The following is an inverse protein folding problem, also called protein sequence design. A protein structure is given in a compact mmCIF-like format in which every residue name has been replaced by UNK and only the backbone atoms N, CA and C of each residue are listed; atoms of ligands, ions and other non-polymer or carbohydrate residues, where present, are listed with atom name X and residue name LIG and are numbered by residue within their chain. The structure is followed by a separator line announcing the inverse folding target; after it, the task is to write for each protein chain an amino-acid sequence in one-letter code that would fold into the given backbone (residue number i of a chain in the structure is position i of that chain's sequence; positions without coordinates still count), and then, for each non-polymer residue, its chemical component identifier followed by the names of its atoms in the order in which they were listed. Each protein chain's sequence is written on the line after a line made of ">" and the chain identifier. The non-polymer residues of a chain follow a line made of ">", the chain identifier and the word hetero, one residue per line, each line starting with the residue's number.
data_IF_624734784657
#
_entry.id   IF_624734784657
#
_cell.length_a   1.000
_cell.length_b   1.000
_cell.length_c   1.000
_cell.angle_alpha   90.00
_cell.angle_beta   90.00
_cell.angle_gamma   90.00
#
_symmetry.space_group_name_H-M   'P 1'
#
loop_
_entity.id
_entity.type
_entity.pdbx_description
1 polymer ?
#
# COMPACT_ATOMS: atom_id res chain seq x y z
N UNK A 1 14.69 25.35 18.83
CA UNK A 1 13.43 25.33 17.08
C UNK A 1 12.68 25.18 17.64
N UNK A 2 11.23 25.58 17.57
CA UNK A 2 9.86 25.52 17.90
C UNK A 2 9.51 24.40 17.20
N UNK A 3 8.53 23.18 17.77
CA UNK A 3 7.72 22.26 16.88
C UNK A 3 7.59 22.05 16.16
N UNK A 4 7.00 22.86 15.28
CA UNK A 4 6.20 23.44 14.30
C UNK A 4 7.33 23.24 12.97
N UNK A 5 8.60 24.19 13.05
CA UNK A 5 9.53 24.31 12.39
C UNK A 5 10.16 22.86 12.06
N UNK A 6 10.86 22.43 13.25
CA UNK A 6 11.22 20.87 13.58
C UNK A 6 10.33 20.24 12.30
N UNK A 7 9.09 19.81 12.25
CA UNK A 7 8.31 19.05 11.24
C UNK A 7 8.96 19.34 9.63
N UNK A 8 8.12 20.78 9.71
CA UNK A 8 8.54 21.40 8.01
C UNK A 8 10.12 21.40 7.52
N UNK A 9 10.66 20.80 8.82
CA UNK A 9 12.27 20.98 8.22
C UNK A 9 12.14 19.25 8.15
N UNK A 10 11.49 18.42 8.68
CA UNK A 10 11.96 16.82 8.77
C UNK A 10 11.31 16.69 7.41
N UNK A 11 10.11 17.27 6.76
CA UNK A 11 9.15 17.32 5.28
C UNK A 11 9.87 17.69 4.44
N UNK A 12 10.75 18.84 4.45
CA UNK A 12 11.88 19.58 3.74
C UNK A 12 13.14 18.69 3.21
N UNK A 13 13.45 17.92 4.30
CA UNK A 13 14.88 17.26 4.43
C UNK A 13 13.92 15.59 3.81
N UNK A 14 13.11 15.28 3.89
CA UNK A 14 12.78 14.34 3.11
C UNK A 14 12.55 14.24 1.74
N UNK A 15 11.96 15.52 1.38
CA UNK A 15 11.50 15.70 -0.15
C UNK A 15 12.92 15.80 -1.12
N UNK A 16 13.78 16.84 -0.74
CA UNK A 16 15.28 17.04 -0.75
C UNK A 16 16.08 15.34 -1.37
N UNK A 17 15.97 14.83 0.04
CA UNK A 17 16.67 13.71 -0.18
C UNK A 17 15.89 12.47 -1.21
N UNK A 18 14.83 12.87 -1.42
CA UNK A 18 13.90 11.83 -2.08
C UNK A 18 13.43 12.14 -3.72
N UNK A 19 13.58 13.64 -4.11
CA UNK A 19 13.34 13.67 -4.99
C UNK A 19 13.86 12.72 -5.98
N UNK A 20 15.29 12.40 -6.66
CA UNK A 20 16.01 11.53 -7.45
C UNK A 20 14.97 10.34 -8.04
N UNK A 21 13.83 10.03 -6.47
CA UNK A 21 12.89 9.22 -7.02
C UNK A 21 12.23 8.99 -7.89
N UNK A 22 11.42 10.41 -7.91
CA UNK A 22 10.47 10.68 -9.07
C UNK A 22 11.13 10.64 -10.10
N UNK A 23 12.46 10.60 -10.56
CA UNK A 23 13.10 11.01 -11.86
C UNK A 23 13.51 9.68 -12.09
N UNK A 24 14.20 8.95 -11.14
CA UNK A 24 14.30 7.27 -11.40
C UNK A 24 13.15 6.39 -11.88
N UNK A 25 11.62 6.35 -10.94
CA UNK A 25 10.56 5.68 -11.22
C UNK A 25 10.28 6.56 -12.99
N UNK A 26 10.01 7.45 -13.02
CA UNK A 26 9.77 8.18 -14.52
C UNK A 26 10.28 7.62 -15.57
N UNK A 27 12.20 7.84 -15.43
CA UNK A 27 12.80 7.27 -16.24
C UNK A 27 12.73 5.64 -16.70
N UNK A 28 12.65 4.91 -15.44
CA UNK A 28 12.38 3.68 -15.55
C UNK A 28 11.32 2.92 -15.84
N UNK A 29 10.50 3.84 -15.60
CA UNK A 29 9.07 3.51 -16.84
C UNK A 29 9.13 4.08 -18.38
N UNK A 30 8.93 5.42 -18.29
CA UNK A 30 9.94 5.82 -20.16
C UNK A 30 10.36 5.00 -21.02
N UNK A 31 11.74 4.25 -20.26
CA UNK A 31 12.82 3.46 -21.50
C UNK A 31 12.38 2.17 -21.07
N UNK A 32 11.26 1.75 -20.40
CA UNK A 32 10.91 -0.05 -20.42
C UNK A 32 11.86 -0.79 -19.31
N UNK A 33 12.90 -0.34 -18.66
CA UNK A 33 14.35 -1.02 -18.00
C UNK A 33 13.65 -1.89 -17.23
N UNK A 34 12.50 -1.90 -16.36
CA UNK A 34 11.92 -2.49 -15.43
C UNK A 34 10.22 -3.11 -15.40
N UNK A 35 10.24 -4.21 -15.17
CA UNK A 35 9.11 -4.81 -15.26
C UNK A 35 7.96 -3.76 -14.38
N UNK A 36 6.72 -3.23 -14.94
CA UNK A 36 5.89 -2.14 -14.19
C UNK A 36 4.57 -2.94 -14.57
N UNK A 37 3.35 -2.03 -13.66
CA UNK A 37 2.31 -2.18 -14.21
C UNK A 37 2.04 -1.15 -14.10
N UNK A 38 1.72 -0.77 -15.96
CA UNK A 38 1.95 0.24 -16.43
C UNK A 38 0.47 0.31 -17.15
N UNK A 39 -0.22 1.85 -16.43
CA UNK A 39 -1.52 2.55 -16.31
C UNK A 39 -1.56 3.32 -17.04
N UNK A 40 -0.33 4.03 -18.15
CA UNK A 40 -0.21 5.55 -18.99
C UNK A 40 -1.33 5.02 -19.72
N UNK A 41 -1.57 3.73 -20.71
CA UNK A 41 -2.76 4.11 -21.69
C UNK A 41 -4.29 4.00 -20.83
N UNK A 42 -4.20 3.55 -19.23
CA UNK A 42 -5.55 3.68 -18.52
C UNK A 42 -5.88 4.97 -18.71
N UNK A 43 -4.67 5.98 -18.24
CA UNK A 43 -4.69 7.37 -17.72
C UNK A 43 -4.97 8.12 -19.22
N UNK A 44 -4.62 7.51 -20.15
CA UNK A 44 -4.80 8.49 -21.62
C UNK A 44 -6.29 7.95 -21.89
N UNK A 45 -6.74 7.01 -21.44
CA UNK A 45 -8.13 6.22 -22.22
C UNK A 45 -8.56 7.50 -20.92
N UNK A 46 -8.62 7.55 -19.88
CA UNK A 46 -9.89 8.80 -18.79
C UNK A 46 -9.73 10.19 -19.19
N UNK A 47 -8.30 10.52 -19.61
CA UNK A 47 -8.50 12.24 -20.63
C UNK A 47 -8.62 11.87 -22.18
N UNK A 48 -8.96 11.07 -22.43
CA UNK A 48 -10.03 11.11 -23.83
C UNK A 48 -8.94 11.29 -24.87
N UNK A 49 -7.55 10.76 -24.82
CA UNK A 49 -6.71 10.84 -25.79
C UNK A 49 -6.69 9.60 -26.54
N UNK A 50 -6.37 9.76 -27.73
CA UNK A 50 -6.57 8.61 -28.91
C UNK A 50 -5.32 7.57 -28.40
N UNK A 51 -4.49 7.67 -28.12
CA UNK A 51 -3.78 6.30 -27.87
C UNK A 51 -4.05 5.66 -26.19
N UNK A 52 -5.38 6.13 -25.76
CA UNK A 52 -6.11 5.49 -24.57
C UNK A 52 -6.73 4.38 -24.99
N UNK A 53 -6.44 3.06 -24.18
CA UNK A 53 -7.46 2.08 -24.04
C UNK A 53 -7.89 1.82 -22.25
N UNK A 54 -8.80 0.65 -22.08
CA UNK A 54 -9.28 0.41 -20.87
C UNK A 54 -8.38 -0.82 -20.94
N UNK A 55 -7.44 -0.66 -19.23
CA UNK A 55 -6.70 -1.82 -19.04
C UNK A 55 -8.07 -2.97 -19.01
N UNK A 56 -7.16 -4.46 -18.72
CA UNK A 56 -7.58 -5.27 -18.07
C UNK A 56 -7.50 -4.95 -17.14
N UNK A 57 -8.38 -6.46 -16.64
CA UNK A 57 -8.77 -6.97 -14.47
C UNK A 57 -7.52 -6.96 -14.34
N UNK A 58 -6.93 -6.87 -13.11
CA UNK A 58 -7.43 -6.72 -12.09
C UNK A 58 -7.90 -4.79 -12.20
N UNK A 59 -6.77 -4.27 -13.24
CA UNK A 59 -6.37 -3.02 -13.11
C UNK A 59 -7.83 -1.94 -13.74
N UNK A 60 -8.60 -2.73 -14.23
CA UNK A 60 -9.61 -1.79 -14.82
C UNK A 60 -11.14 -1.59 -13.63
N UNK A 61 -10.48 -2.14 -12.76
CA UNK A 61 -11.57 -1.70 -11.44
C UNK A 61 -10.92 -0.67 -10.41
N UNK A 62 -9.60 -0.54 -10.90
CA UNK A 62 -8.73 0.25 -10.07
C UNK A 62 -8.63 1.97 -10.67
N UNK A 63 -10.00 2.27 -11.33
CA UNK A 63 -10.37 4.11 -11.58
C UNK A 63 -9.82 4.80 -11.00
N UNK A 64 -10.12 5.07 -9.88
CA UNK A 64 -9.50 6.37 -8.30
C UNK A 64 -8.07 6.06 -8.81
N UNK A 65 -7.50 5.01 -8.71
CA UNK A 65 -5.39 4.62 -8.66
C UNK A 65 -5.13 5.65 -9.86
N UNK A 66 -5.72 5.51 -10.77
CA UNK A 66 -5.49 6.20 -11.51
C UNK A 66 -6.16 7.96 -12.00
N UNK A 67 -7.45 7.96 -11.79
CA UNK A 67 -7.94 9.34 -11.86
C UNK A 67 -7.25 10.36 -10.88
N UNK A 68 -6.71 9.91 -9.83
CA UNK A 68 -5.61 11.01 -9.28
C UNK A 68 -4.39 10.93 -9.90
N UNK A 69 -4.26 10.86 -11.07
CA UNK A 69 -3.02 11.20 -12.29
C UNK A 69 -3.40 12.53 -13.37
N UNK A 70 -4.71 12.54 -13.23
CA UNK A 70 -5.46 13.39 -14.06
C UNK A 70 -4.62 15.34 -13.89
N UNK A 71 -5.24 15.58 -12.52
CA UNK A 71 -4.23 17.15 -12.38
C UNK A 71 -3.11 16.88 -12.80
N UNK A 72 -2.44 15.99 -12.68
CA UNK A 72 -0.93 16.05 -12.88
C UNK A 72 -0.62 16.09 -14.72
N UNK A 73 -0.77 15.47 -15.16
CA UNK A 73 -1.26 14.91 -16.62
C UNK A 73 -1.24 16.79 -17.20
N UNK A 74 -2.13 17.30 -16.78
CA UNK A 74 -2.64 18.67 -17.19
C UNK A 74 -1.51 20.02 -17.02
N UNK A 75 -0.50 19.76 -15.74
CA UNK A 75 0.00 20.89 -14.84
C UNK A 75 1.50 20.54 -15.32
N UNK A 76 1.67 19.20 -15.16
CA UNK A 76 3.32 18.68 -15.22
C UNK A 76 3.98 19.26 -16.81
N UNK A 77 5.09 19.54 -16.90
CA UNK A 77 5.93 20.21 -18.28
C UNK A 77 5.96 18.94 -18.63
N UNK A 78 6.25 18.79 -19.93
CA UNK A 78 6.61 17.32 -20.66
C UNK A 78 8.29 17.43 -20.42
N UNK A 79 8.90 16.55 -19.77
CA UNK A 79 9.97 16.16 -20.12
C UNK A 79 10.41 15.45 -20.61
N UNK A 80 11.01 15.66 -21.76
CA UNK A 80 11.63 14.27 -22.89
C UNK A 80 13.47 13.65 -22.25
N UNK A 81 13.44 12.60 -22.34
CA UNK A 81 14.74 12.20 -22.30
C UNK A 81 15.77 11.83 -23.75
N UNK A 82 17.12 12.40 -23.66
CA UNK A 82 17.50 12.18 -24.82
C UNK A 82 18.03 10.94 -24.53
N UNK A 83 17.85 9.83 -26.04
CA UNK A 83 17.69 8.66 -26.86
C UNK A 83 16.63 7.56 -26.62
N UNK A 84 15.19 8.64 -26.30
CA UNK A 84 14.14 8.12 -26.06
C UNK A 84 13.39 7.66 -27.39
N UNK A 85 13.24 7.12 -27.92
CA UNK A 85 12.38 6.27 -29.37
C UNK A 85 11.40 6.48 -29.25
N UNK A 86 9.80 6.50 -30.06
CA UNK A 86 8.82 6.10 -30.42
C UNK A 86 7.98 6.15 -29.37
N UNK A 87 8.38 6.90 -28.50
CA UNK A 87 7.10 7.15 -27.78
C UNK A 87 6.43 8.70 -27.85
N UNK A 88 5.37 9.10 -27.67
CA UNK A 88 4.45 10.22 -27.90
C UNK A 88 4.69 11.09 -26.74
N UNK A 89 4.36 12.15 -26.97
CA UNK A 89 4.48 13.45 -25.63
C UNK A 89 3.13 13.37 -24.64
N UNK A 90 2.06 12.59 -25.31
CA UNK A 90 0.90 12.45 -24.33
C UNK A 90 1.11 11.08 -23.69
N UNK A 91 1.80 10.38 -24.02
CA UNK A 91 2.22 8.31 -23.16
C UNK A 91 3.48 9.16 -22.40
N UNK A 92 4.41 10.16 -22.24
CA UNK A 92 5.12 10.55 -21.55
C UNK A 92 4.68 11.68 -20.69
N UNK A 93 3.77 12.43 -21.25
CA UNK A 93 2.98 12.97 -19.94
C UNK A 93 2.08 12.29 -18.94
N UNK A 94 1.73 11.29 -19.13
CA UNK A 94 0.81 9.99 -18.66
C UNK A 94 1.53 9.64 -17.32
N UNK A 95 2.82 8.72 -18.01
CA UNK A 95 4.20 8.41 -17.55
C UNK A 95 4.85 9.03 -16.09
N UNK A 96 4.71 10.37 -16.71
CA UNK A 96 5.34 11.41 -15.44
C UNK A 96 4.23 11.57 -14.55
N UNK A 97 2.97 12.07 -15.01
CA UNK A 97 1.96 11.87 -13.97
C UNK A 97 1.82 11.04 -13.02
N UNK A 98 2.00 9.81 -13.78
CA UNK A 98 1.56 8.64 -12.77
C UNK A 98 2.93 8.50 -11.75
N UNK A 99 4.38 8.49 -12.37
CA UNK A 99 5.68 8.61 -11.20
C UNK A 99 5.40 9.47 -10.33
N UNK A 100 5.10 11.04 -10.12
CA UNK A 100 4.46 11.87 -9.86
C UNK A 100 3.74 11.00 -8.25
N UNK A 101 2.32 10.71 -8.81
CA UNK A 101 1.48 10.06 -7.83
C UNK A 101 2.38 9.54 -7.18
N UNK A 102 3.08 8.19 -7.28
CA UNK A 102 3.56 7.11 -6.55
C UNK A 102 4.29 8.34 -5.89
N UNK A 103 5.46 9.18 -6.31
CA UNK A 103 6.48 9.61 -5.36
C UNK A 103 5.74 10.19 -4.10
N UNK A 104 4.40 10.89 -4.78
CA UNK A 104 3.72 12.08 -3.63
C UNK A 104 3.17 10.68 -2.58
N UNK A 105 2.22 9.52 -2.96
CA UNK A 105 2.07 8.58 -2.29
C UNK A 105 3.11 8.47 -1.20
N UNK A 106 4.35 7.77 -1.04
CA UNK A 106 5.51 7.12 -0.53
C UNK A 106 5.35 8.22 0.38
N UNK A 107 5.78 9.84 0.12
CA UNK A 107 6.29 10.63 1.08
C UNK A 107 4.88 10.79 1.97
N UNK A 108 3.50 10.77 1.42
CA UNK A 108 2.17 10.96 2.67
C UNK A 108 1.83 10.05 3.70
N UNK A 109 2.52 8.52 2.41
CA UNK A 109 2.18 7.22 3.83
C UNK A 109 3.30 7.25 4.48
N UNK A 110 4.42 7.80 4.38
CA UNK A 110 5.59 7.44 5.38
C UNK A 110 5.26 8.94 6.34
N UNK A 111 4.90 10.56 6.40
CA UNK A 111 4.16 10.91 6.91
C UNK A 111 3.39 10.75 8.28
N UNK A 112 1.94 9.94 7.76
CA UNK A 112 1.19 9.06 8.13
C UNK A 112 2.28 8.07 9.37
N UNK A 113 2.67 7.87 8.94
CA UNK A 113 3.16 6.69 9.76
C UNK A 113 3.79 7.36 10.31
N UNK A 114 4.82 8.49 10.61
CA UNK A 114 5.34 9.16 11.80
C UNK A 114 4.22 9.48 13.01
N UNK A 115 2.78 10.25 12.06
CA UNK A 115 1.96 10.66 12.74
C UNK A 115 1.05 9.68 13.47
N UNK A 116 1.22 8.63 12.98
CA UNK A 116 0.59 7.39 14.15
C UNK A 116 1.21 6.70 15.07
N UNK A 117 2.69 6.67 15.00
CA UNK A 117 3.91 6.49 15.89
C UNK A 117 3.59 7.51 16.94
N UNK A 118 4.03 8.63 16.49
CA UNK A 118 3.75 9.96 17.60
C UNK A 118 2.51 10.43 18.13
N UNK A 119 1.46 10.71 17.60
CA UNK A 119 0.08 10.81 17.64
C UNK A 119 -0.80 9.85 18.55
N UNK A 120 -0.85 9.19 17.69
CA UNK A 120 -1.33 7.40 18.44
C UNK A 120 -0.80 6.12 19.10
N UNK A 121 0.56 6.19 19.04
CA UNK A 121 1.12 5.18 20.19
C UNK A 121 1.94 5.89 20.64
N UNK A 122 2.02 7.65 20.93
CA UNK A 122 2.80 8.03 22.02
C UNK A 122 4.36 8.00 21.96
N UNK A 123 4.63 7.50 20.77
CA UNK A 123 6.06 7.48 20.69
C UNK A 123 6.79 8.58 20.53
N UNK A 124 8.49 8.42 21.17
CA UNK A 124 9.48 9.53 20.51
C UNK A 124 9.21 10.12 19.70
N UNK A 125 9.97 11.21 19.25
CA UNK A 125 10.54 12.22 18.47
C UNK A 125 11.43 11.02 17.64
N UNK A 126 12.59 10.23 17.87
CA UNK A 126 13.00 9.18 17.39
C UNK A 126 12.70 8.36 16.90
N UNK A 127 12.14 7.70 17.46
CA UNK A 127 11.00 6.20 16.99
C UNK A 127 10.24 6.47 16.03
N UNK A 128 9.53 7.68 16.06
CA UNK A 128 8.35 8.31 15.06
C UNK A 128 9.64 8.87 13.32
N UNK A 129 10.60 9.48 13.58
CA UNK A 129 11.49 9.63 12.55
C UNK A 129 11.90 8.07 12.08
N UNK A 130 12.20 7.04 12.96
CA UNK A 130 12.44 5.68 12.21
C UNK A 130 11.63 5.32 11.68
N UNK A 131 10.64 4.90 12.12
CA UNK A 131 9.18 4.90 11.35
C UNK A 131 9.12 5.59 10.25
N UNK A 132 9.11 6.67 9.60
CA UNK A 132 8.90 7.02 9.06
C UNK A 132 10.34 6.78 7.91
N UNK A 133 11.45 6.92 8.07
CA UNK A 133 12.22 6.58 7.15
C UNK A 133 12.21 5.27 6.96
N UNK A 134 12.18 4.09 7.51
CA UNK A 134 11.65 2.48 7.50
C UNK A 134 10.67 2.32 6.85
N UNK A 135 9.68 3.32 6.40
CA UNK A 135 8.29 3.07 6.17
C UNK A 135 8.66 3.24 4.46
N UNK A 136 9.19 4.57 4.35
CA UNK A 136 9.83 4.77 3.21
C UNK A 136 11.16 3.45 2.56
N UNK A 137 11.51 2.89 3.19
CA UNK A 137 12.33 1.55 2.44
C UNK A 137 11.40 0.77 1.97
N UNK A 138 10.41 0.16 2.91
CA UNK A 138 9.79 -0.83 3.01
C UNK A 138 8.81 -0.31 1.84
N UNK A 139 8.07 0.82 1.23
CA UNK A 139 7.75 1.30 0.18
C UNK A 139 8.32 1.00 -1.15
N UNK A 140 9.58 1.35 -1.09
CA UNK A 140 10.64 0.65 -2.22
C UNK A 140 10.70 -0.96 -2.39
N UNK A 141 10.03 -1.80 -1.44
CA UNK A 141 9.91 -3.14 -1.88
C UNK A 141 8.74 -3.44 -2.00
N UNK A 142 7.79 -3.01 -2.05
CA UNK A 142 6.15 -2.69 -2.43
C UNK A 142 6.05 -2.74 -4.35
N UNK A 143 7.15 -2.63 -4.89
CA UNK A 143 7.02 -2.29 -6.43
C UNK A 143 7.17 -0.75 -6.43
N UNK A 144 8.36 0.05 -7.00
CA UNK A 144 7.84 1.56 -6.96
C UNK A 144 7.52 2.16 -8.21
N UNK A 145 7.49 0.79 -9.26
CA UNK A 145 6.91 1.37 -10.68
C UNK A 145 5.02 0.78 -10.59
N UNK A 146 4.38 0.67 -9.26
CA UNK A 146 2.86 0.65 -9.43
C UNK A 146 2.48 1.37 -8.67
N UNK A 147 0.97 0.76 -8.60
CA UNK A 147 -0.06 1.70 -7.87
C UNK A 147 -0.20 1.07 -6.35
N UNK A 148 0.24 0.22 -6.18
CA UNK A 148 0.75 -0.03 -4.69
C UNK A 148 1.06 0.98 -3.54
N UNK A 149 1.87 1.50 -3.74
CA UNK A 149 2.33 2.98 -2.98
C UNK A 149 1.10 3.75 -2.36
N UNK A 150 0.19 3.80 -3.29
CA UNK A 150 -0.99 4.99 -3.15
C UNK A 150 -1.70 3.88 -2.59
N UNK A 151 -2.21 2.52 -2.19
CA UNK A 151 -2.80 1.83 -1.46
C UNK A 151 -2.33 1.68 -0.26
N UNK A 152 -1.11 1.59 -0.08
CA UNK A 152 -0.69 1.85 1.30
C UNK A 152 -0.73 3.09 2.09
N UNK A 153 -0.57 4.18 1.42
CA UNK A 153 -0.90 5.17 1.88
C UNK A 153 -2.16 5.48 2.48
N UNK A 154 -3.10 4.95 1.54
CA UNK A 154 -4.61 4.66 2.15
C UNK A 154 -4.88 3.56 3.09
N UNK A 155 -4.48 3.00 3.22
CA UNK A 155 -4.23 1.95 4.83
C UNK A 155 -3.49 2.70 5.81
N UNK A 156 -2.14 3.42 5.34
CA UNK A 156 -2.08 4.68 6.41
C UNK A 156 -2.57 5.86 7.02
N UNK A 157 -3.43 6.06 6.24
CA UNK A 157 -4.80 6.93 6.36
C UNK A 157 -5.92 6.59 7.56
N UNK A 158 -6.56 5.49 6.74
CA UNK A 158 -7.45 4.65 7.55
C UNK A 158 -6.98 4.26 9.15
N UNK A 159 -5.54 4.04 8.82
CA UNK A 159 -5.41 3.36 10.42
C UNK A 159 -5.14 4.93 11.20
N UNK A 160 -4.78 5.46 11.18
CA UNK A 160 -4.64 7.11 11.29
C UNK A 160 -6.11 7.62 11.81
N UNK A 161 -7.15 7.64 10.95
CA UNK A 161 -8.33 7.55 10.93
C UNK A 161 -9.28 6.96 12.03
N UNK A 162 -9.02 5.77 12.25
CA UNK A 162 -9.64 4.49 12.49
C UNK A 162 -10.76 5.37 13.48
N UNK A 163 -10.37 5.82 14.41
CA UNK A 163 -11.62 6.66 15.50
C UNK A 163 -12.76 7.92 14.90
N UNK A 164 -12.09 8.10 13.89
CA UNK A 164 -13.48 8.97 13.36
C UNK A 164 -14.36 8.45 12.06
N UNK A 165 -15.33 7.96 12.76
CA UNK A 165 -16.28 7.21 11.37
C UNK A 165 -16.23 7.85 10.59
N UNK A 166 -16.51 9.42 10.69
CA UNK A 166 -16.55 9.60 9.06
C UNK A 166 -15.91 9.73 8.17
N UNK A 167 -14.32 9.67 8.31
CA UNK A 167 -13.28 9.94 7.56
C UNK A 167 -12.95 8.75 7.12
N UNK A 168 -13.33 7.45 8.11
CA UNK A 168 -13.17 5.92 7.95
C UNK A 168 -13.32 5.93 7.17
N UNK A 169 -15.06 5.77 7.42
CA UNK A 169 -15.88 5.49 6.03
C UNK A 169 -15.58 5.87 4.75
N UNK A 170 -15.28 7.11 4.30
CA UNK A 170 -15.30 7.45 3.36
C UNK A 170 -13.89 7.02 2.77
N UNK A 171 -12.91 6.86 3.16
CA UNK A 171 -12.08 6.36 2.73
C UNK A 171 -12.50 4.60 2.58
N UNK A 172 -13.24 4.07 3.03
CA UNK A 172 -13.40 2.57 2.80
C UNK A 172 -14.33 2.53 1.34
N UNK A 173 -15.17 3.22 1.39
CA UNK A 173 -16.50 3.68 0.31
C UNK A 173 -15.33 3.84 -0.97
N UNK A 174 -14.59 5.02 -0.94
CA UNK A 174 -13.94 4.89 -1.73
C UNK A 174 -12.42 4.60 -2.27
N UNK A 175 -12.19 3.81 -1.35
CA UNK A 175 -11.01 2.39 -1.91
C UNK A 175 -11.57 1.47 -2.44
N UNK A 176 -12.44 1.20 -2.68
CA UNK A 176 -13.28 0.14 -3.65
C UNK A 176 -12.43 0.49 -4.90
N UNK A 177 -12.62 1.80 -5.69
CA UNK A 177 -11.86 2.20 -6.42
C UNK A 177 -10.39 2.29 -6.98
N UNK A 178 -9.79 2.57 -5.87
CA UNK A 178 -8.30 2.50 -5.48
C UNK A 178 -7.47 1.02 -5.69
N UNK A 179 -7.78 0.82 -4.82
CA UNK A 179 -6.96 -0.94 -4.49
C UNK A 179 -7.82 -1.82 -3.51
N UNK A 180 -8.77 -3.03 -4.45
CA UNK A 180 -8.42 -4.24 -3.47
C UNK A 180 -8.06 -4.72 -2.33
N UNK A 181 -6.82 -4.48 -2.26
CA UNK A 181 -6.16 -5.17 -0.96
C UNK A 181 -6.11 -4.29 0.17
N UNK A 182 -6.22 -3.06 0.10
CA UNK A 182 -6.95 -1.80 0.74
C UNK A 182 -8.54 -2.56 1.79
N UNK A 183 -9.50 -3.16 0.84
CA UNK A 183 -10.48 -3.36 1.90
C UNK A 183 -10.47 -4.79 2.14
N UNK A 184 -9.50 -5.59 1.42
CA UNK A 184 -9.35 -7.11 2.45
C UNK A 184 -8.67 -6.68 3.49
N UNK A 185 -7.20 -5.93 3.46
CA UNK A 185 -6.75 -5.88 5.13
C UNK A 185 -7.29 -5.72 5.93
N UNK A 186 -7.61 -4.52 5.76
CA UNK A 186 -8.94 -3.93 6.49
C UNK A 186 -9.99 -4.54 7.30
N UNK A 187 -10.80 -5.13 5.97
CA UNK A 187 -11.72 -6.31 6.32
C UNK A 187 -11.12 -7.67 7.37
N UNK A 188 -10.09 -7.87 6.94
CA UNK A 188 -9.37 -8.71 7.99
C UNK A 188 -9.00 -8.67 9.17
N UNK A 189 -8.11 -7.29 9.45
CA UNK A 189 -8.61 -6.57 10.69
C UNK A 189 -9.83 -6.32 11.60
N UNK A 190 -11.02 -5.97 10.83
CA UNK A 190 -12.05 -5.76 11.44
C UNK A 190 -12.51 -6.97 12.18
N UNK A 191 -12.55 -8.10 11.16
CA UNK A 191 -12.97 -9.05 11.45
C UNK A 191 -12.83 -10.15 12.35
N UNK A 192 -11.13 -9.77 12.31
CA UNK A 192 -10.35 -10.77 13.55
C UNK A 192 -10.59 -10.14 15.00
N UNK A 193 -10.81 -8.59 14.58
CA UNK A 193 -11.36 -8.02 16.26
C UNK A 193 -12.40 -8.30 16.62
N UNK A 194 -13.36 -8.00 16.02
CA UNK A 194 -15.11 -8.50 16.02
C UNK A 194 -15.11 -10.00 16.83
N UNK A 195 -14.36 -11.04 16.17
CA UNK A 195 -14.46 -12.58 16.42
C UNK A 195 -13.47 -13.03 17.49
N UNK A 196 -12.07 -12.56 17.51
CA UNK A 196 -11.44 -13.23 18.28
C UNK A 196 -11.37 -12.11 19.51
N UNK A 197 -11.58 -10.36 20.09
CA UNK A 197 -11.46 -9.81 20.75
C UNK A 197 -13.47 -9.79 21.50
N UNK A 198 -13.93 -10.04 20.42
CA UNK A 198 -15.52 -9.79 20.93
C UNK A 198 -15.75 -7.95 20.68
N UNK A 199 -15.03 -7.39 20.04
CA UNK A 199 -15.65 -5.66 20.31
C UNK A 199 -16.57 -5.72 19.30
N UNK A 200 -17.30 -4.75 20.23
CA UNK A 200 -18.45 -4.38 19.87
C UNK A 200 -18.44 -3.89 18.21
N UNK A 201 -20.13 -4.50 17.69
CA UNK A 201 -20.43 -4.02 16.38
C UNK A 201 -20.36 -2.22 16.32
N UNK A 202 -19.80 -1.84 15.46
CA UNK A 202 -20.23 -0.35 14.96
C UNK A 202 -19.69 -0.20 13.57
N UNK A 203 -19.99 0.74 13.09
CA UNK A 203 -19.99 1.44 12.18
C UNK A 203 -18.81 1.15 11.20
N UNK A 204 -17.60 1.66 12.00
CA UNK A 204 -16.20 1.40 11.66
C UNK A 204 -15.67 -0.23 11.17
N UNK A 205 -16.44 -0.81 12.22
CA UNK A 205 -15.86 -2.38 11.74
C UNK A 205 -16.87 -2.84 11.14
N UNK A 206 -17.94 -2.13 10.52
CA UNK A 206 -18.53 -3.02 9.34
C UNK A 206 -18.32 -2.36 8.08
N UNK A 207 -17.67 -0.99 7.96
CA UNK A 207 -17.23 -0.55 6.40
C UNK A 207 -16.52 -0.97 5.88
N UNK A 208 -15.44 -2.18 6.06
CA UNK A 208 -14.72 -2.74 5.34
C UNK A 208 -15.76 -3.95 4.83
N UNK A 209 -16.14 -4.48 5.43
CA UNK A 209 -17.22 -5.50 4.57
C UNK A 209 -17.97 -4.81 3.86
N UNK A 210 -18.68 -3.88 4.33
CA UNK A 210 -19.85 -3.09 2.95
C UNK A 210 -18.99 -2.80 1.87
N UNK A 211 -17.76 -2.47 2.12
CA UNK A 211 -16.66 -1.93 1.04
C UNK A 211 -16.56 -3.00 -0.03
N UNK A 212 -15.86 -4.10 0.66
CA UNK A 212 -15.45 -5.62 -0.01
C UNK A 212 -17.16 -5.85 -0.61
N UNK A 213 -18.36 -6.08 0.00
CA UNK A 213 -19.09 -6.52 -0.79
C UNK A 213 -19.96 -5.42 -1.94
N UNK A 214 -20.10 -4.57 -2.02
CA UNK A 214 -19.99 -3.38 -3.04
C UNK A 214 -18.62 -3.68 -4.05
N UNK A 215 -17.52 -3.90 -3.98
CA UNK A 215 -16.18 -4.20 -4.59
C UNK A 215 -17.16 -5.53 -5.30
N UNK A 216 -16.95 -6.87 -4.68
CA UNK A 216 -17.71 -7.65 -5.55
C UNK A 216 -19.18 -7.65 -6.19
N UNK A 217 -20.06 -7.36 -5.87
CA UNK A 217 -21.13 -6.81 -6.62
C UNK A 217 -20.46 -5.74 -7.98
N UNK A 218 -19.76 -4.54 -8.14
CA UNK A 218 -19.48 -4.10 -9.08
C UNK A 218 -18.66 -5.31 -10.17
N UNK A 219 -18.05 -5.39 -9.41
CA UNK A 219 -17.27 -7.19 -10.41
C UNK A 219 -18.08 -8.00 -11.43
N UNK A 220 -19.01 -8.34 -10.25
CA UNK A 220 -20.23 -9.03 -10.76
C UNK A 220 -21.40 -8.69 -11.91
N UNK A 221 -21.78 -6.96 -11.99
CA UNK A 221 -22.40 -6.67 -12.82
C UNK A 221 -21.51 -6.12 -13.73
N UNK A 222 -20.00 -5.48 -14.06
CA UNK A 222 -19.39 -5.38 -14.89
C UNK A 222 -18.62 -6.01 -14.87
N UNK A 223 -18.60 -7.24 -15.89
CA UNK A 223 -17.69 -8.01 -15.95
C UNK A 223 -16.61 -7.56 -17.42
N UNK A 224 -15.13 -7.73 -16.94
CA UNK A 224 -14.49 -7.73 -18.33
C UNK A 224 -13.75 -8.65 -18.16
N UNK A 225 -13.63 -9.24 -19.28
CA UNK A 225 -12.97 -10.50 -19.97
C UNK A 225 -11.01 -10.43 -19.12
N UNK A 226 -10.70 -11.35 -19.62
CA UNK A 226 -8.97 -11.18 -19.27
C UNK A 226 -8.48 -11.79 -17.44
N UNK A 227 -9.47 -12.24 -16.75
CA UNK A 227 -8.80 -12.77 -15.24
C UNK A 227 -9.95 -13.86 -14.93
N UNK A 228 -10.91 -14.42 -15.70
CA UNK A 228 -10.95 -15.87 -15.81
C UNK A 228 -10.66 -17.10 -14.71
N UNK A 229 -9.17 -16.85 -14.06
CA UNK A 229 -8.89 -17.70 -13.36
C UNK A 229 -8.74 -17.13 -12.23
N UNK A 230 -9.48 -15.55 -11.81
CA UNK A 230 -9.50 -15.07 -10.38
C UNK A 230 -10.92 -15.02 -10.17
N UNK A 231 -11.89 -15.69 -10.70
CA UNK A 231 -13.20 -16.01 -10.88
C UNK A 231 -13.72 -17.26 -10.89
N UNK A 232 -13.14 -18.16 -11.29
CA UNK A 232 -13.54 -19.75 -11.38
C UNK A 232 -13.12 -20.22 -10.26
N UNK A 233 -13.52 -21.15 -9.60
CA UNK A 233 -12.97 -21.65 -8.00
C UNK A 233 -12.45 -22.45 -8.78
N UNK A 234 -12.36 -23.18 -9.57
CA UNK A 234 -11.99 -24.53 -9.93
C UNK A 234 -10.29 -24.38 -10.11
N UNK A 235 -9.75 -23.19 -10.75
CA UNK A 235 -8.54 -22.90 -11.00
C UNK A 235 -7.36 -22.45 -9.63
N UNK A 236 -8.33 -22.49 -8.52
CA UNK A 236 -7.74 -22.34 -7.08
C UNK A 236 -6.45 -23.42 -6.69
N UNK A 237 -7.04 -24.32 -6.59
CA UNK A 237 -6.05 -25.77 -6.70
C UNK A 237 -4.73 -25.27 -6.83
N UNK A 238 -5.02 -25.91 -8.34
CA UNK A 238 -4.04 -25.38 -9.45
C UNK A 238 -3.45 -24.54 -9.19
N UNK A 239 -3.91 -23.25 -9.34
CA UNK A 239 -3.00 -21.66 -8.63
C UNK A 239 -2.09 -21.86 -7.27
N UNK A 240 -2.91 -22.69 -6.31
CA UNK A 240 -2.68 -23.07 -4.78
C UNK A 240 -1.25 -23.50 -5.38
N UNK A 241 -1.23 -25.27 -6.04
CA UNK A 241 -0.19 -25.42 -6.04
C UNK A 241 0.79 -24.98 -7.15
N UNK A 242 1.29 -24.32 -7.98
CA UNK A 242 1.60 -23.41 -8.82
C UNK A 242 2.59 -22.57 -7.91
N UNK A 243 1.96 -21.54 -7.51
CA UNK A 243 2.42 -20.84 -6.41
C UNK A 243 3.22 -21.14 -5.15
N UNK A 244 2.73 -22.46 -4.70
CA UNK A 244 3.70 -22.84 -3.54
C UNK A 244 5.00 -23.34 -4.12
N UNK A 245 4.78 -23.95 -5.52
CA UNK A 245 6.53 -24.13 -6.35
C UNK A 245 7.37 -22.80 -6.42
N UNK A 246 6.68 -21.72 -6.74
CA UNK A 246 7.05 -20.92 -6.92
C UNK A 246 7.56 -20.11 -6.06
N UNK A 247 6.74 -20.39 -4.62
CA UNK A 247 8.04 -19.55 -3.36
C UNK A 247 8.83 -20.13 -2.76
N UNK A 248 8.92 -21.31 -3.48
CA UNK A 248 10.20 -22.68 -2.74
C UNK A 248 11.33 -22.74 -3.72
N UNK A 249 11.36 -21.90 -5.03
CA UNK A 249 12.14 -21.28 -6.08
C UNK A 249 12.97 -20.21 -5.35
N UNK A 250 14.42 -20.32 -5.74
CA UNK A 250 15.51 -18.85 -5.17
C UNK A 250 14.99 -17.66 -5.35
N UNK A 251 14.02 -17.26 -6.31
CA UNK A 251 13.05 -15.99 -7.02
C UNK A 251 12.20 -16.07 -5.98
N UNK A 252 11.42 -16.84 -5.81
CA UNK A 252 10.47 -16.98 -4.95
C UNK A 252 10.88 -16.53 -3.42
N UNK A 253 12.09 -17.04 -2.53
CA UNK A 253 12.56 -16.89 -1.67
C UNK A 253 12.65 -15.50 -1.60
N UNK A 254 13.00 -14.96 -2.46
CA UNK A 254 13.46 -13.02 -2.37
C UNK A 254 12.17 -12.62 -2.42
N UNK A 255 11.23 -12.97 -3.42
CA UNK A 255 10.18 -11.93 -3.59
C UNK A 255 8.91 -12.45 -3.23
N UNK A 256 9.02 -13.41 -2.54
CA UNK A 256 7.81 -14.16 -1.84
C UNK A 256 8.19 -13.87 0.24
N UNK A 257 8.88 -14.82 0.23
CA UNK A 257 9.29 -15.03 1.74
C UNK A 257 9.77 -14.27 2.40
N UNK A 258 10.71 -13.73 1.84
CA UNK A 258 11.60 -12.71 2.58
C UNK A 258 10.88 -11.14 2.91
N UNK A 259 10.34 -10.53 2.28
CA UNK A 259 9.26 -9.62 2.56
C UNK A 259 8.33 -9.74 3.30
N UNK A 260 7.56 -11.20 3.34
CA UNK A 260 6.09 -11.69 4.68
C UNK A 260 7.26 -11.47 5.70
N UNK A 261 8.89 -12.16 5.86
CA UNK A 261 9.34 -12.71 7.52
C UNK A 261 9.63 -11.78 7.64
N UNK A 262 9.89 -9.85 6.74
CA UNK A 262 10.47 -8.60 7.48
C UNK A 262 9.22 -7.79 7.89
N UNK A 263 7.72 -8.17 7.34
CA UNK A 263 6.56 -7.74 7.73
C UNK A 263 6.45 -7.97 8.82
N UNK A 264 6.67 -10.03 9.09
CA UNK A 264 6.42 -10.83 10.46
C UNK A 264 7.33 -10.51 11.64
N UNK A 265 8.91 -10.48 11.45
CA UNK A 265 9.72 -9.45 12.03
C UNK A 265 9.09 -8.36 12.97
N UNK A 266 8.81 -7.20 12.15
CA UNK A 266 7.97 -5.99 12.40
C UNK A 266 6.60 -6.34 13.37
N UNK A 267 6.16 -7.40 12.97
CA UNK A 267 5.10 -7.96 14.13
C UNK A 267 5.20 -8.29 15.32
N UNK A 268 6.35 -9.12 15.36
CA UNK A 268 7.12 -9.49 16.39
C UNK A 268 7.27 -8.29 17.62
N UNK A 269 8.55 -7.28 16.66
CA UNK A 269 8.76 -6.41 17.56
C UNK A 269 7.58 -5.66 18.19
N UNK A 270 6.63 -4.96 17.60
CA UNK A 270 5.36 -4.38 17.79
C UNK A 270 4.80 -5.06 19.30
N UNK A 271 4.66 -6.56 18.85
CA UNK A 271 3.92 -7.65 20.01
C UNK A 271 4.44 -7.45 21.29
N UNK A 272 6.34 -7.14 21.45
CA UNK A 272 6.98 -6.83 22.24
C UNK A 272 6.63 -5.33 22.88
N UNK A 273 6.30 -4.75 22.29
CA UNK A 273 5.64 -3.44 22.47
C UNK A 273 4.41 -3.35 23.14
N UNK A 274 3.63 -3.81 22.64
CA UNK A 274 2.59 -4.01 23.23
C UNK A 274 1.86 -4.58 24.93
N UNK A 275 2.79 -5.59 24.81
CA UNK A 275 2.46 -5.95 26.28
C UNK A 275 3.39 -5.19 27.17
N UNK A 276 3.85 -4.41 27.21
CA UNK A 276 5.05 -3.12 27.72
C UNK A 276 3.51 -1.74 28.28
N UNK A 277 2.31 -1.69 27.46
CA UNK A 277 2.27 -0.46 27.23
C UNK A 277 0.67 -0.46 27.69
N UNK A 278 0.43 1.13 27.52
CA UNK A 278 -0.81 1.15 28.27
C UNK A 278 -2.14 1.01 27.63
N UNK A 279 -3.48 0.63 28.13
CA UNK A 279 -4.74 0.07 27.25
C UNK A 279 -5.32 0.64 26.53
N UNK A 280 -4.46 2.24 26.39
CA UNK A 280 -5.14 2.61 24.97
C UNK A 280 -4.53 2.46 24.24
N UNK A 281 -3.64 1.71 23.63
CA UNK A 281 -2.76 1.10 22.19
C UNK A 281 -4.17 -0.16 22.01
N UNK A 282 -4.74 -0.81 22.74
CA UNK A 282 -5.27 -1.76 22.42
C UNK A 282 -6.60 -1.63 21.62
N UNK A 283 -6.79 -0.43 21.27
CA UNK A 283 -7.64 0.26 19.82
C UNK A 283 -6.93 0.42 18.26
N UNK A 284 -5.64 0.50 18.77
CA UNK A 284 -5.07 0.71 17.35
C UNK A 284 -4.33 -0.69 16.97
N UNK A 285 -3.77 -1.41 18.17
CA UNK A 285 -3.15 -2.98 17.36
C UNK A 285 -3.48 -3.54 18.67
N UNK A 286 -3.83 -5.03 18.29
CA UNK A 286 -4.30 -5.94 18.93
C UNK A 286 -3.20 -7.59 18.26
N UNK A 287 -2.94 -8.32 19.15
CA UNK A 287 -2.39 -9.67 18.87
C UNK A 287 -3.17 -10.36 17.75
N UNK A 288 -4.46 -10.23 17.55
CA UNK A 288 -5.30 -10.72 16.56
C UNK A 288 -5.05 -9.89 14.99
N UNK A 289 -4.59 -8.75 15.05
CA UNK A 289 -3.85 -7.88 14.10
C UNK A 289 -2.67 -8.95 13.00
N UNK A 290 -2.16 -10.39 13.67
CA UNK A 290 -1.65 -10.92 13.00
C UNK A 290 -2.37 -11.56 11.84
N UNK A 291 -3.41 -11.41 11.59
CA UNK A 291 -4.81 -11.92 10.92
C UNK A 291 -4.59 -11.09 9.50
N UNK A 292 -4.56 -9.99 9.07
CA UNK A 292 -4.37 -9.52 8.20
C UNK A 292 -2.87 -10.57 7.30
N UNK A 293 -2.21 -10.10 7.62
CA UNK A 293 -0.79 -10.94 7.50
C UNK A 293 -1.14 -12.03 6.46
N UNK A 294 -1.30 -13.43 7.98
CA UNK A 294 -1.89 -14.69 7.35
C UNK A 294 -2.84 -14.56 6.16
N UNK A 295 -3.97 -13.79 6.38
CA UNK A 295 -4.73 -13.70 5.05
C UNK A 295 -4.86 -13.25 4.16
N UNK A 296 -3.82 -12.07 3.95
CA UNK A 296 -3.14 -11.97 2.49
C UNK A 296 -2.34 -12.57 1.90
N UNK A 297 -1.41 -13.54 2.66
CA UNK A 297 -0.29 -14.35 2.04
C UNK A 297 -1.33 -15.89 1.71
N UNK A 298 -1.96 -16.36 2.32
CA UNK A 298 -3.45 -16.88 1.70
C UNK A 298 -3.62 -16.66 0.76
N UNK A 299 -4.31 -15.97 0.47
CA UNK A 299 -5.66 -14.97 -0.67
C UNK A 299 -4.47 -14.93 -1.79
N UNK A 300 -3.16 -14.63 -1.36
CA UNK A 300 -2.29 -14.44 -2.89
C UNK A 300 -1.48 -15.81 -3.03
N UNK A 301 -1.55 -16.80 -2.76
CA UNK A 301 -1.42 -17.76 -3.15
C UNK A 301 -2.62 -18.43 -3.73
N UNK A 302 -3.90 -17.95 -3.65
CA UNK A 302 -5.04 -18.70 -4.40
C UNK A 302 -5.11 -17.88 -5.68
N UNK A 303 -5.27 -16.66 -5.53
CA UNK A 303 -5.55 -15.38 -7.07
C UNK A 303 -4.34 -15.44 -7.77
N UNK A 304 -3.55 -16.60 -8.15
CA UNK A 304 -2.29 -16.92 -8.87
C UNK A 304 -1.51 -15.44 -9.00
N UNK A 305 -0.78 -15.06 -8.45
CA UNK A 305 0.20 -13.54 -8.03
C UNK A 305 1.30 -14.22 -7.95
N UNK A 306 1.84 -15.00 -9.48
CA UNK A 306 3.32 -15.05 -9.89
C UNK A 306 4.45 -14.32 -9.21
N UNK A 307 5.46 -14.72 -8.16
CA UNK A 307 6.21 -13.95 -7.57
C UNK A 307 6.34 -12.41 -6.91
N UNK A 308 4.91 -12.55 -6.69
CA UNK A 308 4.13 -11.13 -5.93
C UNK A 308 3.66 -11.32 -4.53
N UNK A 309 3.55 -12.09 -3.76
CA UNK A 309 3.12 -12.83 -2.68
C UNK A 309 3.81 -11.81 -1.34
N UNK A 310 5.04 -11.41 -1.78
CA UNK A 310 5.48 -10.76 -0.37
C UNK A 310 5.46 -9.05 -0.72
N UNK A 311 5.55 -8.38 -1.82
CA UNK A 311 4.72 -7.51 -2.74
C UNK A 311 3.92 -7.05 -1.80
N UNK A 312 2.49 -7.94 -1.59
CA UNK A 312 1.15 -8.08 -1.44
C UNK A 312 0.90 -7.94 0.38
N UNK A 313 2.08 -9.06 0.68
CA UNK A 313 2.25 -9.06 2.49
C UNK A 313 2.86 -7.75 2.47
N UNK A 314 3.41 -6.72 2.21
CA UNK A 314 4.01 -5.58 2.79
C UNK A 314 3.03 -4.65 3.16
N UNK A 315 1.81 -4.55 2.24
CA UNK A 315 0.90 -3.74 2.35
C UNK A 315 -0.02 -3.75 3.36
N UNK A 316 0.48 -4.88 4.64
CA UNK A 316 0.41 -4.62 6.54
C UNK A 316 1.37 -4.51 7.07
N UNK A 317 2.85 -4.14 6.27
CA UNK A 317 3.84 -3.44 7.21
C UNK A 317 2.78 -2.13 8.25
N UNK A 318 1.87 -1.01 7.77
CA UNK A 318 1.69 0.03 8.33
C UNK A 318 0.90 -0.36 9.51
N UNK A 319 0.53 -1.33 9.70
CA UNK A 319 -0.73 -2.06 10.84
C UNK A 319 0.85 -2.23 12.10
N UNK A 320 1.93 -2.51 12.00
CA UNK A 320 2.71 -2.83 12.47
C UNK A 320 4.15 -2.00 13.16
N UNK A 321 4.63 -1.27 11.61
CA UNK A 321 6.13 -0.37 11.92
C UNK A 321 5.79 0.86 12.99
N UNK A 322 4.45 1.10 13.31
CA UNK A 322 4.71 2.83 14.38
C UNK A 322 5.11 1.99 15.65
N UNK A 323 4.72 0.51 15.81
CA UNK A 323 5.45 0.06 17.34
C UNK A 323 6.43 -0.55 17.56
N UNK A 324 6.80 -1.40 16.51
CA UNK A 324 8.05 -1.82 16.22
C UNK A 324 9.07 -1.15 16.32
N UNK A 325 8.68 0.65 16.07
CA UNK A 325 9.83 1.34 15.93
C UNK A 325 9.83 1.94 17.38
N UNK A 326 9.15 1.75 18.50
CA UNK A 326 8.91 2.24 19.78
C UNK A 326 9.80 1.38 20.36
N UNK A 327 9.53 -0.06 20.17
CA UNK A 327 10.24 -0.77 20.71
C UNK A 327 11.46 -0.74 20.16
N UNK A 328 12.50 -0.86 19.16
CA UNK A 328 14.02 -0.94 18.49
C UNK A 328 13.94 0.71 19.48
N UNK A 329 13.75 1.38 18.94
CA UNK A 329 13.98 2.64 20.22
C UNK A 329 14.98 2.78 21.21
N UNK A 330 13.49 1.80 22.15
CA UNK A 330 13.38 1.39 23.78
C UNK A 330 14.45 0.41 23.96
N UNK A 331 14.42 -0.40 22.91
CA UNK A 331 15.98 -1.76 23.38
C UNK A 331 17.09 -1.07 22.96
N UNK A 332 17.42 0.17 22.54
CA UNK A 332 18.82 1.03 21.93
C UNK A 332 19.13 1.93 23.18
N UNK A 333 18.02 2.17 23.70
CA UNK A 333 18.44 2.84 25.25
C UNK A 333 18.49 2.42 26.25
N UNK A 334 17.87 1.01 26.75
CA UNK A 334 18.37 0.17 27.78
C UNK A 334 19.09 -0.92 27.54
N UNK A 335 20.25 -0.80 26.56
CA UNK A 335 21.63 -1.47 26.28
C UNK A 335 23.04 -0.72 27.03
N UNK A 336 22.49 0.85 26.85
CA UNK A 336 23.62 2.13 27.50
C UNK A 336 22.75 2.34 29.27
#
# INVERSE_FOLDING_TARGET
>A
MKPKVKYIFFIVLLIVLTQNIFFDIYRGSAFNVIPHDDYSHYLLYLVGEDEGWLAEPPYTYRVLSVAVAIPFYYVLPVYRFTNLEGKSDNNLRALEALALVFYISILVGSIFIYKITKNRFGGSETASLIAMLSSYLLFRQTGIYSIDPLAIMIICMAIYYLRNTLVFSLLMILSIGFNEKIIIILFLLMISRLIIRKEKLNLISLMPAISLCIYFIIRFIFYVPGNEAQIHPDTYMSSLITNVGYTFSLKGIFLNILPTLLTLVIYYMALKEINKSKDEFNTYFTKADIIPLIGIFIISHLINVDYNIGRVSLHCFPLYLPLASIYLVRLLKHDN
#
